data_IF_675821677671
#
_entry.id   IF_675821677671
#
_cell.length_a   1.000
_cell.length_b   1.000
_cell.length_c   1.000
_cell.angle_alpha   90.00
_cell.angle_beta   90.00
_cell.angle_gamma   90.00
#
_symmetry.space_group_name_H-M   'P 1'
#
loop_
_entity.id
_entity.type
_entity.pdbx_description
1 polymer ?
#
# COMPACT_ATOMS: atom_id res chain seq x y z
N UNK A 1 -37.37 31.86 -20.96
CA UNK A 1 -36.60 31.25 -22.12
C UNK A 1 -35.43 30.36 -21.75
N UNK A 2 -35.28 29.37 -21.76
CA UNK A 2 -33.90 28.74 -21.79
C UNK A 2 -33.02 29.10 -22.69
N UNK A 3 -31.56 29.31 -22.61
CA UNK A 3 -30.66 29.04 -24.00
C UNK A 3 -29.50 28.10 -22.98
N UNK A 4 -29.41 26.93 -23.11
CA UNK A 4 -28.88 25.68 -22.93
C UNK A 4 -27.82 25.50 -24.27
N UNK A 5 -26.47 26.08 -24.26
CA UNK A 5 -25.41 25.95 -25.08
C UNK A 5 -24.92 24.57 -24.97
N UNK A 6 -25.21 23.59 -25.43
CA UNK A 6 -24.62 22.36 -25.63
C UNK A 6 -23.23 22.13 -26.43
N UNK A 7 -22.31 21.90 -26.23
CA UNK A 7 -20.81 21.84 -26.70
C UNK A 7 -21.16 20.27 -27.33
N UNK A 8 -21.30 19.78 -28.53
CA UNK A 8 -21.20 19.16 -29.03
C UNK A 8 -19.35 17.81 -29.14
N UNK A 9 -19.18 17.68 -28.14
CA UNK A 9 -17.82 16.58 -28.42
C UNK A 9 -18.13 15.70 -29.28
N UNK A 10 -17.31 15.83 -30.54
CA UNK A 10 -17.46 14.58 -31.72
C UNK A 10 -16.28 13.88 -31.13
N UNK A 11 -16.56 12.49 -30.83
CA UNK A 11 -15.79 11.45 -30.29
C UNK A 11 -15.17 10.80 -32.16
N UNK A 12 -13.78 11.19 -32.33
CA UNK A 12 -13.18 10.02 -33.74
C UNK A 12 -12.53 9.03 -32.83
N UNK A 13 -13.74 7.74 -33.80
CA UNK A 13 -12.47 6.40 -33.11
C UNK A 13 -11.81 6.07 -34.73
N UNK A 14 -10.40 6.25 -34.59
CA UNK A 14 -9.38 5.40 -35.38
C UNK A 14 -8.88 4.67 -34.74
N UNK A 15 -9.63 3.00 -35.66
CA UNK A 15 -9.48 1.96 -35.83
C UNK A 15 -7.91 1.66 -36.73
N UNK A 16 -6.81 0.93 -36.14
CA UNK A 16 -5.78 0.74 -37.21
C UNK A 16 -5.63 -0.81 -37.14
N UNK A 17 -6.69 -1.09 -38.09
CA UNK A 17 -6.44 -2.34 -38.51
C UNK A 17 -5.16 -2.42 -39.74
N UNK A 18 -3.95 -3.39 -39.09
CA UNK A 18 -3.02 -3.85 -39.89
C UNK A 18 -3.41 -4.71 -40.30
N UNK A 19 -3.73 -5.59 -41.46
CA UNK A 19 -3.24 -6.47 -42.24
C UNK A 19 -2.24 -7.09 -42.92
N UNK A 20 -1.33 -7.89 -42.75
CA UNK A 20 -0.30 -8.56 -43.19
C UNK A 20 0.21 -9.68 -42.91
N UNK A 21 0.16 -10.94 -43.40
CA UNK A 21 1.10 -11.84 -43.37
C UNK A 21 0.57 -13.02 -43.18
N UNK A 22 -0.26 -14.41 -44.20
CA UNK A 22 -0.27 -15.12 -43.73
C UNK A 22 0.77 -16.34 -44.60
N UNK A 23 1.48 -17.34 -43.68
CA UNK A 23 1.82 -18.05 -43.23
C UNK A 23 1.76 -19.21 -42.72
N UNK A 24 1.37 -19.93 -43.52
CA UNK A 24 1.15 -21.62 -42.82
C UNK A 24 2.29 -22.46 -41.57
N UNK A 25 2.08 -23.20 -40.69
CA UNK A 25 2.80 -24.46 -40.73
C UNK A 25 2.29 -25.48 -40.71
N UNK A 26 3.04 -26.66 -41.51
CA UNK A 26 2.13 -28.07 -41.12
C UNK A 26 1.65 -28.72 -39.76
N UNK A 27 1.08 -30.14 -40.11
CA UNK A 27 0.84 -31.04 -38.85
C UNK A 27 2.17 -31.83 -39.09
N UNK A 28 2.60 -31.89 -37.61
CA UNK A 28 2.94 -33.27 -37.75
C UNK A 28 2.29 -34.10 -36.21
N UNK A 29 2.04 -35.02 -35.99
CA UNK A 29 1.83 -35.95 -35.01
C UNK A 29 2.87 -36.83 -34.22
N UNK A 30 2.95 -37.05 -33.34
CA UNK A 30 2.88 -38.52 -32.05
C UNK A 30 3.60 -38.03 -31.03
N UNK A 31 3.03 -38.82 -29.99
CA UNK A 31 4.04 -38.54 -28.63
C UNK A 31 3.74 -38.42 -27.29
N UNK A 32 2.54 -39.88 -26.45
CA UNK A 32 2.70 -39.74 -25.33
C UNK A 32 3.75 -39.91 -24.40
N UNK A 33 3.80 -39.35 -23.50
CA UNK A 33 4.65 -39.84 -21.99
C UNK A 33 4.22 -38.98 -20.70
N UNK A 34 3.77 -39.33 -19.94
CA UNK A 34 3.43 -39.00 -18.24
C UNK A 34 4.47 -39.15 -17.91
N UNK A 35 4.97 -38.58 -17.04
CA UNK A 35 5.65 -38.78 -15.62
C UNK A 35 6.07 -37.53 -14.75
N UNK A 36 6.52 -37.73 -13.13
CA UNK A 36 5.90 -36.73 -12.58
C UNK A 36 6.66 -35.69 -11.76
N UNK A 37 5.91 -34.41 -12.30
CA UNK A 37 6.87 -33.22 -11.67
C UNK A 37 6.97 -33.08 -10.58
N UNK A 38 8.40 -33.52 -10.01
CA UNK A 38 8.19 -33.06 -8.63
C UNK A 38 8.49 -31.68 -8.24
N UNK A 39 7.08 -31.00 -7.81
CA UNK A 39 7.44 -29.31 -7.55
C UNK A 39 8.36 -29.08 -6.86
N UNK A 40 9.17 -29.12 -7.24
CA UNK A 40 10.14 -28.05 -6.19
C UNK A 40 9.85 -26.62 -6.02
N UNK A 41 8.78 -26.80 -4.78
CA UNK A 41 8.70 -25.01 -4.51
C UNK A 41 9.81 -24.36 -4.26
N UNK A 42 10.36 -24.03 -4.79
CA UNK A 42 11.48 -22.72 -4.85
C UNK A 42 11.16 -21.59 -4.24
N UNK A 43 11.13 -21.27 -2.80
CA UNK A 43 11.23 -20.04 -2.40
C UNK A 43 11.50 -18.38 -3.52
N UNK A 44 11.19 -18.90 -4.57
CA UNK A 44 11.09 -17.33 -5.42
C UNK A 44 11.81 -16.37 -4.60
N UNK A 45 12.66 -15.81 -4.03
CA UNK A 45 13.26 -14.53 -4.13
C UNK A 45 12.48 -13.28 -5.30
N UNK A 46 11.26 -12.92 -4.81
CA UNK A 46 10.51 -12.42 -5.60
C UNK A 46 11.33 -10.78 -5.90
N UNK A 47 11.75 -10.09 -6.92
CA UNK A 47 12.79 -8.72 -6.96
C UNK A 47 11.38 -7.46 -6.23
N UNK A 48 9.78 -8.31 -6.14
CA UNK A 48 8.96 -7.20 -5.39
C UNK A 48 8.60 -7.81 -4.31
N UNK A 49 7.55 -7.08 -3.66
CA UNK A 49 6.70 -7.67 -2.35
C UNK A 49 5.61 -8.44 -3.16
N UNK A 50 5.47 -9.48 -2.13
CA UNK A 50 4.15 -10.24 -2.16
C UNK A 50 3.03 -9.75 -1.66
N UNK A 51 2.21 -9.01 -2.77
CA UNK A 51 0.65 -8.42 -3.11
C UNK A 51 -0.63 -9.26 -2.41
N UNK A 52 -0.43 -10.04 -1.71
CA UNK A 52 -1.52 -11.11 -1.33
C UNK A 52 -2.15 -10.30 -0.09
N UNK A 53 -3.28 -10.36 -0.50
CA UNK A 53 -3.87 -9.60 0.65
C UNK A 53 -4.36 -10.54 2.02
N UNK A 54 -4.35 -10.65 3.11
CA UNK A 54 -4.68 -11.29 4.28
C UNK A 54 -5.13 -10.34 5.26
N UNK A 55 -6.06 -11.17 6.49
CA UNK A 55 -6.22 -10.59 7.44
C UNK A 55 -4.85 -10.50 8.31
N UNK A 56 -4.82 -9.94 9.49
CA UNK A 56 -3.58 -9.64 10.56
C UNK A 56 -2.92 -10.89 10.79
N UNK A 57 -2.14 -11.61 10.57
CA UNK A 57 -1.70 -12.62 11.99
C UNK A 57 -1.83 -12.05 13.20
N UNK A 58 -1.62 -12.95 14.11
CA UNK A 58 -1.49 -12.88 15.26
C UNK A 58 -0.48 -11.85 16.21
N UNK A 59 0.61 -12.19 15.71
CA UNK A 59 2.05 -11.22 16.18
C UNK A 59 1.61 -9.57 15.97
N UNK A 60 1.14 -9.53 14.24
CA UNK A 60 1.29 -8.32 13.88
C UNK A 60 0.31 -7.67 14.55
N UNK A 61 -1.17 -8.88 14.66
CA UNK A 61 -2.58 -8.13 15.40
C UNK A 61 -2.10 -7.47 16.33
N UNK A 62 -1.59 -8.03 17.45
CA UNK A 62 -0.82 -7.28 19.06
C UNK A 62 0.05 -6.51 19.28
N UNK A 63 1.10 -6.52 18.16
CA UNK A 63 2.03 -5.45 17.56
C UNK A 63 1.03 -3.71 17.40
N UNK A 64 0.15 -4.27 16.13
CA UNK A 64 -0.28 -2.79 15.77
C UNK A 64 -1.71 -2.04 16.30
N UNK A 65 -2.01 -3.00 17.67
CA UNK A 65 -3.30 -2.25 17.85
C UNK A 65 -2.58 -1.62 19.18
N UNK A 66 -3.11 -0.20 19.30
CA UNK A 66 -2.92 0.97 20.57
C UNK A 66 -3.15 2.00 20.29
N UNK A 67 -2.71 2.95 21.49
CA UNK A 67 -2.84 4.18 20.55
C UNK A 67 -1.21 4.21 20.21
N UNK A 68 -1.10 5.28 19.66
CA UNK A 68 0.07 5.67 18.99
C UNK A 68 0.36 7.04 19.17
N UNK A 69 1.71 7.62 19.10
CA UNK A 69 2.09 8.84 18.84
C UNK A 69 3.45 9.36 17.75
N UNK A 70 2.99 10.39 16.77
CA UNK A 70 4.17 10.21 16.00
C UNK A 70 5.30 10.94 16.94
N UNK A 71 6.00 10.17 16.91
CA UNK A 71 7.48 10.25 17.26
C UNK A 71 8.72 11.38 16.69
N UNK A 72 8.98 10.93 15.53
CA UNK A 72 9.61 10.96 14.96
C UNK A 72 9.57 11.31 12.97
N UNK A 73 10.02 12.38 12.56
CA UNK A 73 10.04 12.60 11.06
C UNK A 73 11.26 11.60 10.09
N UNK A 74 11.56 11.00 9.86
CA UNK A 74 12.40 10.30 9.35
C UNK A 74 12.75 10.82 7.70
N UNK A 75 11.88 11.12 7.10
CA UNK A 75 12.45 12.32 5.61
C UNK A 75 11.22 11.95 4.75
N UNK A 76 11.57 12.14 3.39
CA UNK A 76 10.48 12.09 2.43
C UNK A 76 10.85 10.61 1.63
N UNK A 77 9.33 10.17 0.84
CA UNK A 77 9.29 9.33 -0.13
C UNK A 77 9.65 9.80 -1.50
N UNK A 78 10.54 8.99 -2.24
CA UNK A 78 11.23 9.28 -3.84
C UNK A 78 9.80 9.22 -4.56
N UNK A 79 8.52 8.74 -4.36
CA UNK A 79 7.47 8.46 -5.29
C UNK A 79 7.06 9.30 -5.68
N UNK A 80 6.96 10.88 -5.06
CA UNK A 80 6.22 12.05 -5.31
C UNK A 80 6.96 13.14 -6.25
N UNK A 81 8.39 13.01 -6.70
CA UNK A 81 9.03 13.70 -7.21
C UNK A 81 9.01 14.83 -8.77
N UNK A 82 7.70 14.84 -9.30
CA UNK A 82 7.66 15.27 -10.17
C UNK A 82 6.58 16.77 -10.22
N UNK A 83 6.03 17.04 -9.38
CA UNK A 83 5.61 18.38 -9.08
C UNK A 83 4.78 19.08 -8.19
N UNK A 84 5.40 18.13 -7.00
CA UNK A 84 4.57 18.84 -5.46
C UNK A 84 5.10 19.86 -5.13
N UNK A 85 4.64 20.59 -4.96
CA UNK A 85 5.24 21.77 -4.00
C UNK A 85 4.70 20.74 -2.74
N UNK A 86 6.12 20.33 -2.10
CA UNK A 86 5.80 19.40 -0.79
C UNK A 86 5.45 20.21 0.19
N UNK A 87 4.20 19.68 0.88
CA UNK A 87 3.74 20.19 2.16
C UNK A 87 5.02 20.56 2.83
N UNK A 88 4.64 21.51 3.51
CA UNK A 88 5.88 22.11 4.42
C UNK A 88 6.61 21.66 5.59
N UNK A 89 6.63 20.01 5.69
CA UNK A 89 6.22 18.83 6.32
C UNK A 89 4.91 19.07 6.79
N UNK A 90 4.62 18.00 7.01
CA UNK A 90 3.14 17.95 7.98
C UNK A 90 3.80 17.88 9.40
N UNK A 91 3.19 18.97 10.13
CA UNK A 91 3.17 18.80 11.92
C UNK A 91 2.64 18.30 12.59
N UNK A 92 2.81 16.30 12.24
CA UNK A 92 2.59 15.72 12.83
C UNK A 92 3.09 15.55 14.39
N UNK A 93 4.34 15.56 14.23
CA UNK A 93 5.17 15.35 15.82
C UNK A 93 4.15 15.56 16.84
N UNK A 94 3.61 14.39 17.87
CA UNK A 94 2.97 14.96 19.04
C UNK A 94 1.64 14.32 18.58
N UNK A 95 1.04 14.32 17.72
CA UNK A 95 -0.29 13.69 17.45
C UNK A 95 -0.43 12.48 17.71
N UNK A 96 -1.58 12.26 18.06
CA UNK A 96 -1.89 10.60 18.29
C UNK A 96 -3.02 10.06 17.56
N UNK A 97 -2.80 8.53 16.97
CA UNK A 97 -3.59 7.85 16.12
C UNK A 97 -4.04 7.23 17.17
N UNK A 98 -5.37 6.36 17.05
CA UNK A 98 -5.65 5.03 17.74
C UNK A 98 -6.08 4.27 16.53
N UNK A 99 -5.86 3.47 16.83
CA UNK A 99 -5.54 2.21 16.38
C UNK A 99 -6.08 0.80 17.43
N UNK A 100 -7.46 0.63 17.30
CA UNK A 100 -7.52 -0.54 17.89
C UNK A 100 -8.66 -1.51 17.29
N UNK A 101 -9.04 -2.97 17.63
CA UNK A 101 -9.69 -3.65 16.58
C UNK A 101 -11.17 -3.19 16.33
N UNK A 102 -11.53 -2.63 17.26
CA UNK A 102 -13.15 -2.38 16.67
C UNK A 102 -13.25 -0.66 16.57
N UNK A 103 -12.17 0.10 16.59
CA UNK A 103 -12.04 1.49 16.13
C UNK A 103 -10.77 2.26 15.76
N UNK A 104 -10.78 2.44 14.77
CA UNK A 104 -9.57 3.45 13.73
C UNK A 104 -10.52 5.02 14.21
N UNK A 105 -8.67 5.97 14.48
CA UNK A 105 -9.17 7.31 14.54
C UNK A 105 -7.87 8.15 14.36
N UNK A 106 -7.64 8.73 13.67
CA UNK A 106 -6.57 9.60 12.73
C UNK A 106 -7.41 10.95 13.75
N UNK A 107 -8.55 11.54 13.99
CA UNK A 107 -8.39 12.61 14.69
C UNK A 107 -7.34 13.47 15.21
N UNK A 108 -6.53 12.97 15.69
CA UNK A 108 -5.60 13.20 16.91
C UNK A 108 -4.96 14.03 16.00
N UNK A 109 -4.90 13.93 14.50
CA UNK A 109 -4.12 14.86 13.77
C UNK A 109 -4.59 16.11 13.52
N UNK A 110 -4.43 16.72 14.83
CA UNK A 110 -5.70 18.13 14.51
C UNK A 110 -5.58 19.19 13.51
N UNK A 111 -4.68 19.48 13.24
CA UNK A 111 -3.95 20.40 12.01
C UNK A 111 -4.38 20.29 10.92
N UNK A 112 -4.88 19.09 10.25
CA UNK A 112 -5.42 18.63 9.31
C UNK A 112 -6.62 17.74 8.73
N UNK A 113 -7.87 18.70 8.07
CA UNK A 113 -8.86 18.04 7.54
C UNK A 113 -8.86 16.94 7.30
N UNK A 114 -8.35 16.64 6.23
CA UNK A 114 -8.13 15.64 5.29
C UNK A 114 -7.88 14.39 6.07
N UNK A 115 -7.18 13.94 7.04
CA UNK A 115 -6.72 13.16 8.06
C UNK A 115 -7.93 12.86 9.15
N UNK A 116 -9.07 13.81 9.34
CA UNK A 116 -9.82 13.43 10.23
C UNK A 116 -10.75 12.35 10.36
N UNK A 117 -10.30 11.33 10.23
CA UNK A 117 -10.68 9.81 10.41
C UNK A 117 -11.36 9.20 11.21
N UNK A 118 -12.75 8.51 11.26
CA UNK A 118 -12.81 7.82 12.45
C UNK A 118 -13.65 6.50 11.55
N UNK A 119 -13.57 5.35 12.13
CA UNK A 119 -13.71 4.23 11.50
C UNK A 119 -14.61 3.36 12.81
N UNK A 120 -15.01 2.95 12.94
CA UNK A 120 -16.29 1.68 13.74
C UNK A 120 -16.17 0.53 12.85
N UNK A 121 -15.35 -1.00 13.80
CA UNK A 121 -15.18 -2.12 13.28
C UNK A 121 -14.57 -1.94 11.92
N UNK A 122 -13.49 -0.84 11.71
CA UNK A 122 -12.28 -1.37 10.54
C UNK A 122 -12.46 -2.51 10.30
N UNK A 123 -11.80 -2.98 8.90
CA UNK A 123 -11.15 -3.79 8.32
C UNK A 123 -9.85 -3.52 8.09
N UNK A 124 -8.86 -4.48 9.09
CA UNK A 124 -7.50 -4.53 8.81
C UNK A 124 -7.16 -5.38 8.13
N UNK A 125 -5.77 -5.48 7.14
CA UNK A 125 -5.33 -6.20 6.20
C UNK A 125 -3.94 -6.04 5.94
N UNK A 126 -3.32 -6.76 6.02
CA UNK A 126 -1.76 -7.01 5.24
C UNK A 126 -1.97 -7.09 3.71
N UNK A 127 -1.77 -5.84 3.31
CA UNK A 127 -1.78 -5.85 2.28
C UNK A 127 -0.76 -5.84 1.12
N UNK A 128 0.03 -5.76 1.41
CA UNK A 128 1.50 -6.52 0.57
C UNK A 128 2.93 -7.20 1.87
N UNK A 129 3.71 -8.16 1.71
CA UNK A 129 4.67 -8.40 2.79
C UNK A 129 5.90 -8.40 1.70
N UNK A 130 6.75 -7.86 2.18
CA UNK A 130 8.46 -7.16 1.56
C UNK A 130 9.41 -8.31 2.70
N UNK A 131 9.92 -9.30 2.05
CA UNK A 131 10.76 -9.80 2.87
C UNK A 131 12.60 -9.58 2.89
N UNK A 132 12.80 -8.34 2.79
CA UNK A 132 13.49 -7.75 2.59
C UNK A 132 13.99 -6.71 2.13
N UNK A 133 15.13 -4.96 2.39
CA UNK A 133 14.58 -4.23 2.06
C UNK A 133 14.72 -3.82 0.71
N UNK A 134 15.26 -4.08 -0.48
CA UNK A 134 15.38 -3.79 -1.92
C UNK A 134 13.98 -3.60 -2.18
N UNK A 135 13.22 -5.35 -1.97
CA UNK A 135 11.86 -5.35 -2.30
C UNK A 135 10.70 -4.84 -2.21
N UNK A 136 10.87 -4.46 -0.73
CA UNK A 136 10.16 -2.59 -0.14
C UNK A 136 10.40 -1.65 -1.20
N UNK A 137 11.82 -1.55 -1.08
CA UNK A 137 12.10 -0.04 -1.91
C UNK A 137 11.87 -0.20 -3.62
N UNK A 138 11.98 -1.05 -3.95
CA UNK A 138 11.21 -1.38 -5.52
C UNK A 138 9.40 -1.25 -5.47
N UNK A 139 9.13 -1.39 -5.04
CA UNK A 139 7.59 -1.76 -4.42
C UNK A 139 7.26 -0.43 -4.23
N UNK A 140 7.31 0.38 -3.45
CA UNK A 140 7.14 1.68 -2.68
C UNK A 140 8.08 2.81 -2.93
N UNK A 141 8.85 2.74 -3.49
CA UNK A 141 9.89 4.02 -3.56
C UNK A 141 10.25 4.64 -2.37
N UNK A 142 10.42 3.80 -1.20
CA UNK A 142 10.00 4.92 0.01
C UNK A 142 11.84 3.99 0.73
N UNK A 143 12.89 4.80 1.24
CA UNK A 143 13.83 4.72 1.87
C UNK A 143 13.65 5.08 3.37
N UNK A 144 13.14 3.84 3.83
CA UNK A 144 12.95 3.44 5.79
C UNK A 144 14.45 3.76 6.17
N UNK A 145 14.78 5.10 6.66
CA UNK A 145 16.22 5.45 7.88
C UNK A 145 16.26 3.52 8.78
N UNK A 146 17.23 3.15 8.82
CA UNK A 146 17.99 1.89 9.53
C UNK A 146 17.14 0.56 9.37
N UNK A 147 16.63 0.48 8.01
CA UNK A 147 16.42 -0.83 7.41
C UNK A 147 17.10 -1.67 7.03
N UNK A 148 17.47 -2.63 7.99
CA UNK A 148 18.32 -3.53 7.16
C UNK A 148 17.85 -4.49 6.69
N UNK A 149 18.45 -4.99 5.56
CA UNK A 149 18.82 -6.05 4.00
C UNK A 149 17.74 -7.68 4.54
N UNK A 150 17.47 -7.79 5.13
CA UNK A 150 16.28 -9.02 5.92
C UNK A 150 15.39 -8.62 6.94
N UNK A 151 15.13 -7.33 6.66
CA UNK A 151 13.95 -6.75 7.67
C UNK A 151 12.75 -7.37 6.42
N UNK A 152 11.68 -7.99 7.52
CA UNK A 152 10.00 -7.79 6.72
C UNK A 152 9.57 -6.69 7.06
N UNK A 153 9.30 -6.08 6.20
CA UNK A 153 8.11 -5.00 5.99
C UNK A 153 6.64 -5.44 5.41
N UNK A 154 5.72 -5.08 5.97
CA UNK A 154 3.94 -5.49 6.15
C UNK A 154 3.77 -4.25 5.96
N UNK A 155 2.90 -4.01 4.81
CA UNK A 155 1.96 -2.99 4.79
C UNK A 155 0.68 -2.59 4.75
N UNK A 156 0.11 -2.46 5.88
CA UNK A 156 -1.07 -2.40 6.70
C UNK A 156 -2.37 -1.23 5.67
N UNK A 157 -3.37 -2.04 5.59
CA UNK A 157 -4.50 -1.70 4.83
C UNK A 157 -5.53 -0.99 5.86
N UNK A 158 -6.16 -0.15 6.11
CA UNK A 158 -7.57 0.12 6.94
C UNK A 158 -8.28 0.54 6.24
N UNK A 159 -9.67 0.01 5.74
CA UNK A 159 -10.53 0.22 5.16
C UNK A 159 -12.38 0.26 6.44
N UNK A 160 -12.81 1.00 5.49
CA UNK A 160 -14.85 1.15 6.13
C UNK A 160 -15.20 -0.57 5.53
N UNK A 161 -15.91 -0.79 6.98
CA UNK A 161 -16.26 -2.09 7.00
C UNK A 161 -17.33 -1.95 6.00
N UNK A 162 -18.02 -1.28 5.76
CA UNK A 162 -19.54 -1.04 4.70
C UNK A 162 -19.16 -0.81 3.39
N UNK A 163 -18.04 0.01 3.31
CA UNK A 163 -17.68 0.18 1.17
C UNK A 163 -16.24 -0.50 1.05
N UNK A 164 -15.90 -0.97 1.55
CA UNK A 164 -14.61 -1.70 1.84
C UNK A 164 -13.54 -0.50 0.86
N UNK A 165 -13.47 0.60 1.33
CA UNK A 165 -12.59 1.64 0.86
C UNK A 165 -11.43 1.85 1.61
N UNK A 166 -10.30 1.74 1.33
CA UNK A 166 -9.46 2.50 2.16
C UNK A 166 -9.02 3.73 2.58
N UNK A 167 -9.26 3.74 3.87
CA UNK A 167 -9.51 5.13 4.73
C UNK A 167 -8.33 5.18 5.98
N UNK A 168 -7.59 6.04 6.35
CA UNK A 168 -7.45 7.64 5.38
C UNK A 168 -6.60 7.31 3.73
N UNK A 169 -7.68 8.20 3.37
CA UNK A 169 -6.77 8.66 1.90
C UNK A 169 -5.83 9.56 1.76
N UNK A 170 -4.57 8.59 1.71
CA UNK A 170 -3.25 9.52 2.09
C UNK A 170 -2.69 9.08 3.13
N UNK A 171 -2.96 8.46 4.29
CA UNK A 171 -2.50 7.54 5.61
C UNK A 171 -1.91 6.19 5.08
N UNK A 172 -0.49 5.45 5.22
CA UNK A 172 -0.48 4.45 5.27
C UNK A 172 0.45 3.88 6.50
N UNK A 173 0.45 2.86 6.60
CA UNK A 173 1.17 1.87 7.72
C UNK A 173 1.87 0.99 7.44
N UNK A 174 3.12 0.88 7.65
CA UNK A 174 4.16 -0.03 7.47
C UNK A 174 4.57 -0.55 8.48
N UNK A 175 4.18 -1.79 8.96
CA UNK A 175 4.94 -2.68 9.78
C UNK A 175 6.21 -3.06 9.75
N UNK A 176 7.38 -2.89 10.51
CA UNK A 176 8.66 -3.68 10.76
C UNK A 176 8.78 -4.54 11.51
N UNK A 177 9.18 -6.14 11.07
CA UNK A 177 9.20 -7.06 11.74
C UNK A 177 8.23 -6.75 13.54
N UNK A 178 7.19 -6.12 13.15
CA UNK A 178 6.76 -6.34 14.24
C UNK A 178 7.83 -5.73 15.19
N UNK A 179 8.18 -4.30 15.89
CA UNK A 179 8.97 -3.67 16.63
C UNK A 179 8.94 -1.91 16.10
N UNK A 180 8.82 -1.84 14.77
CA UNK A 180 8.91 -0.15 14.22
C UNK A 180 7.31 0.10 13.59
N UNK A 181 6.69 0.71 14.04
CA UNK A 181 5.58 1.16 12.96
C UNK A 181 5.98 2.58 12.20
N UNK A 182 5.81 2.38 10.65
CA UNK A 182 5.68 4.10 10.49
C UNK A 182 5.06 3.95 9.52
N UNK A 183 4.22 5.43 9.27
CA UNK A 183 3.27 5.90 9.14
C UNK A 183 3.81 6.88 8.08
N UNK A 184 3.44 6.53 7.20
CA UNK A 184 3.70 7.98 5.85
C UNK A 184 2.52 8.62 5.75
N UNK A 185 2.41 9.70 5.50
CA UNK A 185 1.63 10.59 5.25
C UNK A 185 1.90 11.48 3.78
N UNK A 186 1.04 11.35 2.74
CA UNK A 186 1.60 11.21 1.23
C UNK A 186 3.39 11.26 1.09
N UNK A 187 3.84 12.09 1.11
CA UNK A 187 5.80 11.67 0.62
C UNK A 187 6.17 11.35 2.38
N UNK A 188 5.80 12.40 3.58
CA UNK A 188 6.51 12.30 4.45
C UNK A 188 6.22 11.07 5.16
N UNK A 189 7.46 10.79 5.87
CA UNK A 189 7.32 9.20 6.17
C UNK A 189 7.90 9.40 8.11
N UNK A 190 7.17 9.22 8.62
CA UNK A 190 7.34 9.32 10.36
C UNK A 190 7.68 7.77 10.79
N UNK A 191 7.92 7.47 11.50
CA UNK A 191 8.22 6.90 12.92
C UNK A 191 7.11 7.21 14.06
N UNK A 192 6.56 6.41 14.45
CA UNK A 192 4.88 6.53 15.63
C UNK A 192 5.28 5.28 16.54
N UNK A 193 5.75 5.89 17.93
CA UNK A 193 5.21 5.38 18.96
C UNK A 193 4.16 4.53 19.82
N UNK A 194 4.39 3.42 20.26
CA UNK A 194 3.21 2.82 21.25
C UNK A 194 3.06 3.99 22.54
N UNK A 195 2.35 4.59 22.81
CA UNK A 195 2.28 4.98 24.13
C UNK A 195 1.18 4.60 25.51
N UNK A 196 -0.06 3.22 24.55
CA UNK A 196 -0.75 2.77 25.74
C UNK A 196 -1.03 1.33 25.01
N UNK A 197 -1.13 0.31 25.84
CA UNK A 197 -1.30 -0.72 25.24
C UNK A 197 -3.00 -0.32 25.22
N UNK A 198 -3.65 -2.23 24.57
CA UNK A 198 -4.70 -2.35 24.32
C UNK A 198 -6.00 -2.29 25.46
#
# INVERSE_FOLDING_TARGET
MKKVIGVLMVLSFILLSGCGGSVKPATDTQGSGESPRKQVTTQQNSDYCSAERTSLDSETENYFYGTWKVEKHLGFANSYNDASEYPTGQKFIGDEILIKKDLFSSKGIKNYSQYQTELRNPIYEITATCNNKDSFYRSYKIDIPDLNENDVVKAIGVSNPSTKMSIPVSLSFFVVNNERLILLSEATIFEIKKISEK
#
